data_IF_841449143576
#
_entry.id   IF_841449143576
#
_cell.length_a   1.000
_cell.length_b   1.000
_cell.length_c   1.000
_cell.angle_alpha   90.00
_cell.angle_beta   90.00
_cell.angle_gamma   90.00
#
_symmetry.space_group_name_H-M   'P 1'
#
loop_
_entity.id
_entity.type
_entity.pdbx_description
1 polymer ?
#
# COMPACT_ATOMS: atom_id res chain seq x y z
N UNK A 1 -20.68 -16.38 -33.72
CA UNK A 1 -20.28 -15.46 -34.85
C UNK A 1 -21.79 -14.97 -35.28
N UNK A 2 -21.97 -14.21 -33.93
CA UNK A 2 -23.81 -13.37 -35.10
C UNK A 2 -23.44 -12.75 -35.74
N UNK A 3 -24.64 -12.71 -37.16
CA UNK A 3 -24.14 -11.54 -37.87
C UNK A 3 -24.59 -10.19 -37.31
N UNK A 4 -23.95 -9.40 -37.32
CA UNK A 4 -23.42 -7.69 -37.10
C UNK A 4 -24.54 -7.62 -38.53
N UNK A 5 -25.68 -6.99 -38.56
CA UNK A 5 -26.22 -5.85 -39.33
C UNK A 5 -25.34 -4.82 -39.49
N UNK A 6 -25.66 -4.20 -40.90
CA UNK A 6 -25.18 -3.45 -41.51
C UNK A 6 -25.23 -1.83 -40.78
N UNK A 7 -26.61 -2.24 -39.24
CA UNK A 7 -26.70 -1.05 -38.63
C UNK A 7 -25.86 -0.77 -37.74
N UNK A 8 -25.82 -2.26 -37.01
CA UNK A 8 -24.18 -2.23 -35.91
C UNK A 8 -22.89 -1.82 -36.48
N UNK A 9 -22.63 -2.05 -37.80
CA UNK A 9 -21.55 -1.95 -38.17
C UNK A 9 -21.20 -0.06 -38.02
N UNK A 10 -22.79 0.41 -38.60
CA UNK A 10 -22.58 1.86 -38.72
C UNK A 10 -22.65 2.88 -37.14
N UNK A 11 -23.34 2.14 -36.59
CA UNK A 11 -22.99 3.17 -35.14
C UNK A 11 -21.84 2.42 -34.29
N UNK A 12 -21.24 1.47 -34.90
CA UNK A 12 -19.97 0.93 -33.88
C UNK A 12 -19.35 2.23 -34.74
N UNK A 13 -18.80 2.40 -36.08
CA UNK A 13 -18.15 2.86 -36.46
C UNK A 13 -17.87 4.69 -36.00
N UNK A 14 -19.70 5.03 -35.68
CA UNK A 14 -19.87 6.28 -35.37
C UNK A 14 -19.43 6.03 -33.70
N UNK A 15 -19.65 5.24 -32.78
CA UNK A 15 -19.16 5.66 -31.34
C UNK A 15 -17.95 5.49 -31.34
N UNK A 16 -17.00 4.81 -32.16
CA UNK A 16 -15.87 4.69 -32.25
C UNK A 16 -14.77 6.21 -32.38
N UNK A 17 -15.53 6.49 -33.14
CA UNK A 17 -15.27 8.07 -33.80
C UNK A 17 -15.25 8.82 -32.69
N UNK A 18 -16.31 8.79 -32.13
CA UNK A 18 -16.65 9.89 -31.23
C UNK A 18 -16.61 9.55 -29.68
N UNK A 19 -16.34 8.02 -29.04
CA UNK A 19 -16.17 7.81 -27.91
C UNK A 19 -14.82 6.69 -27.85
N UNK A 20 -14.27 6.61 -28.77
CA UNK A 20 -13.20 5.40 -28.92
C UNK A 20 -12.19 6.26 -28.46
N UNK A 21 -12.05 6.91 -28.30
CA UNK A 21 -10.63 8.34 -27.65
C UNK A 21 -10.58 7.96 -26.37
N UNK A 22 -11.46 7.48 -26.06
CA UNK A 22 -11.81 6.82 -24.15
C UNK A 22 -11.36 5.90 -23.59
N UNK A 23 -11.12 4.70 -24.71
CA UNK A 23 -10.93 3.65 -24.34
C UNK A 23 -9.02 3.32 -24.39
N UNK A 24 -8.82 2.46 -24.25
CA UNK A 24 -7.24 1.68 -24.21
C UNK A 24 -6.84 1.30 -25.43
N UNK A 25 -7.73 0.27 -26.01
CA UNK A 25 -7.75 -0.62 -27.28
C UNK A 25 -9.41 -0.09 -28.47
N UNK A 26 -8.71 0.08 -29.36
CA UNK A 26 -10.03 -0.51 -30.61
C UNK A 26 -11.22 -1.61 -30.19
N UNK A 27 -10.10 -2.38 -29.93
CA UNK A 27 -11.09 -3.96 -28.98
C UNK A 27 -11.74 -4.20 -28.04
N UNK A 28 -11.05 -2.93 -27.01
CA UNK A 28 -12.18 -3.02 -25.99
C UNK A 28 -13.23 -1.99 -26.08
N UNK A 29 -13.13 -0.77 -26.69
CA UNK A 29 -14.04 -0.03 -27.63
C UNK A 29 -15.50 -0.93 -28.37
N UNK A 30 -14.89 -1.72 -28.86
CA UNK A 30 -15.80 -2.73 -29.47
C UNK A 30 -16.53 -3.33 -28.68
N UNK A 31 -16.16 -3.98 -27.67
CA UNK A 31 -16.64 -5.51 -26.74
C UNK A 31 -17.73 -4.47 -26.02
N UNK A 32 -17.37 -3.01 -25.15
CA UNK A 32 -18.23 -1.97 -25.01
C UNK A 32 -19.51 -1.61 -25.87
N UNK A 33 -18.89 -1.14 -27.48
CA UNK A 33 -20.54 -1.33 -27.91
C UNK A 33 -20.88 -2.28 -28.06
N UNK A 34 -20.32 -3.30 -28.14
CA UNK A 34 -21.85 -4.96 -28.48
C UNK A 34 -22.60 -5.42 -27.26
N UNK A 35 -21.65 -4.63 -26.27
CA UNK A 35 -22.62 -4.75 -24.70
C UNK A 35 -23.49 -4.30 -24.98
N UNK A 36 -23.80 -2.90 -24.98
CA UNK A 36 -24.61 -1.61 -24.92
C UNK A 36 -25.47 -2.07 -26.16
N UNK A 37 -25.24 -2.40 -27.93
CA UNK A 37 -25.98 -2.68 -28.56
C UNK A 37 -27.24 -3.74 -28.33
N UNK A 38 -26.52 -4.93 -27.47
CA UNK A 38 -27.00 -5.90 -27.09
C UNK A 38 -28.37 -5.67 -25.92
N UNK A 39 -28.27 -4.49 -25.11
CA UNK A 39 -29.15 -4.12 -24.44
C UNK A 39 -30.25 -3.46 -25.18
N UNK A 40 -29.50 -2.37 -25.83
CA UNK A 40 -30.34 -1.90 -26.98
C UNK A 40 -31.83 -2.49 -27.97
N UNK A 41 -30.79 -3.45 -28.49
CA UNK A 41 -31.46 -4.64 -29.68
C UNK A 41 -32.69 -5.77 -28.64
N UNK A 42 -32.74 -5.88 -27.36
CA UNK A 42 -33.78 -6.19 -25.99
C UNK A 42 -34.78 -5.25 -26.09
N UNK A 43 -34.63 -4.06 -26.46
CA UNK A 43 -35.79 -3.34 -27.09
C UNK A 43 -35.81 -1.51 -26.60
N UNK A 44 -34.29 -0.82 -26.30
CA UNK A 44 -34.13 0.48 -26.58
C UNK A 44 -33.83 0.76 -27.27
N UNK A 45 -34.57 2.24 -27.69
CA UNK A 45 -34.34 3.10 -28.59
C UNK A 45 -33.48 3.83 -28.33
N UNK A 46 -32.52 4.02 -28.76
CA UNK A 46 -30.44 4.87 -29.00
C UNK A 46 -31.41 6.04 -29.96
N UNK A 47 -31.64 7.24 -29.10
CA UNK A 47 -30.76 8.73 -30.03
C UNK A 47 -29.84 9.29 -28.72
N UNK A 48 -28.62 8.91 -28.24
CA UNK A 48 -27.92 8.85 -27.50
C UNK A 48 -26.66 9.80 -27.23
N UNK A 49 -27.13 10.77 -26.48
CA UNK A 49 -25.79 11.23 -25.67
C UNK A 49 -25.27 10.18 -24.78
N UNK A 50 -24.32 10.34 -24.24
CA UNK A 50 -23.46 9.11 -23.20
C UNK A 50 -24.58 9.50 -21.60
N UNK A 51 -25.33 10.58 -21.50
CA UNK A 51 -26.31 10.52 -20.18
C UNK A 51 -27.46 9.38 -20.47
N UNK A 52 -27.83 9.50 -21.98
CA UNK A 52 -28.62 8.84 -22.18
C UNK A 52 -28.67 6.99 -21.82
N UNK A 53 -26.94 6.66 -22.61
CA UNK A 53 -26.65 5.59 -21.90
C UNK A 53 -26.60 4.97 -20.47
N UNK A 54 -26.01 5.57 -19.92
CA UNK A 54 -26.27 5.49 -18.55
C UNK A 54 -27.84 5.58 -17.70
N UNK A 55 -28.98 6.23 -18.37
CA UNK A 55 -30.15 5.68 -18.08
C UNK A 55 -30.57 4.41 -18.69
N UNK A 56 -30.63 4.42 -19.89
CA UNK A 56 -30.54 3.10 -20.14
C UNK A 56 -30.30 2.21 -19.67
N UNK A 57 -28.52 1.88 -19.50
CA UNK A 57 -28.41 0.66 -18.06
C UNK A 57 -29.33 0.35 -16.85
N UNK A 58 -29.06 1.79 -16.24
CA UNK A 58 -30.11 2.05 -15.52
C UNK A 58 -31.53 1.50 -15.06
N UNK A 59 -32.11 1.36 -16.18
CA UNK A 59 -33.70 1.34 -16.25
C UNK A 59 -33.37 0.09 -17.06
N UNK A 60 -32.55 -0.73 -17.14
CA UNK A 60 -32.33 -2.52 -17.93
C UNK A 60 -33.07 -3.22 -16.94
N UNK A 61 -33.02 -4.23 -17.71
CA UNK A 61 -33.78 -5.38 -17.47
C UNK A 61 -32.31 -6.97 -17.21
N UNK A 62 -31.27 -5.99 -16.11
CA UNK A 62 -30.05 -6.17 -15.55
C UNK A 62 -30.13 -6.75 -14.23
N UNK A 63 -29.10 -7.84 -13.96
CA UNK A 63 -28.66 -7.71 -12.24
C UNK A 63 -27.68 -6.74 -12.13
N UNK A 64 -28.11 -6.38 -11.09
CA UNK A 64 -27.42 -4.79 -10.78
C UNK A 64 -25.91 -5.20 -10.52
N UNK A 65 -24.81 -5.79 -10.37
CA UNK A 65 -24.01 -6.31 -10.66
C UNK A 65 -23.32 -6.01 -11.99
N UNK A 66 -24.30 -6.61 -12.80
CA UNK A 66 -24.44 -5.98 -14.62
C UNK A 66 -24.28 -4.97 -14.60
N UNK A 67 -25.35 -4.18 -14.07
CA UNK A 67 -25.26 -2.43 -14.31
C UNK A 67 -23.98 -1.77 -14.07
N UNK A 68 -23.51 -2.64 -12.49
CA UNK A 68 -22.30 -1.92 -12.32
C UNK A 68 -21.03 -2.12 -13.42
N UNK A 69 -21.25 -3.03 -13.91
CA UNK A 69 -19.95 -3.43 -14.55
C UNK A 69 -19.87 -2.46 -16.05
N UNK A 70 -21.07 -2.39 -16.82
CA UNK A 70 -21.60 -1.61 -17.59
C UNK A 70 -20.97 -0.34 -17.50
N UNK A 71 -21.83 0.29 -16.48
CA UNK A 71 -21.48 1.64 -16.07
C UNK A 71 -20.30 1.83 -15.90
N UNK A 72 -19.51 0.79 -15.49
CA UNK A 72 -17.83 1.24 -14.94
C UNK A 72 -17.25 0.66 -16.26
N UNK A 73 -17.70 0.49 -17.13
CA UNK A 73 -16.58 0.19 -18.28
C UNK A 73 -17.24 1.13 -19.52
N UNK A 74 -18.23 2.63 -19.74
CA UNK A 74 -18.66 3.48 -19.69
C UNK A 74 -18.02 4.46 -19.18
N UNK A 75 -16.94 4.69 -18.00
CA UNK A 75 -16.58 5.34 -16.93
C UNK A 75 -15.19 6.06 -17.85
N UNK A 76 -14.25 5.78 -18.45
CA UNK A 76 -13.48 6.34 -18.96
C UNK A 76 -13.75 8.03 -19.69
N UNK A 77 -14.22 8.35 -19.02
CA UNK A 77 -14.26 10.20 -18.81
C UNK A 77 -15.72 10.77 -18.92
N UNK A 78 -16.70 9.55 -18.25
CA UNK A 78 -18.23 9.99 -18.46
C UNK A 78 -18.42 9.55 -16.25
N UNK A 79 -18.33 11.24 -15.88
CA UNK A 79 -18.41 11.17 -14.53
C UNK A 79 -19.95 10.46 -14.10
N UNK A 80 -20.95 11.03 -14.59
CA UNK A 80 -22.21 10.98 -14.42
C UNK A 80 -22.26 9.32 -14.21
N UNK A 81 -22.13 8.56 -15.36
CA UNK A 81 -21.96 6.70 -15.16
C UNK A 81 -21.11 6.16 -13.64
N UNK A 82 -20.00 6.92 -13.59
CA UNK A 82 -18.84 6.55 -12.50
C UNK A 82 -19.65 6.86 -11.15
N UNK A 83 -20.49 8.03 -11.17
CA UNK A 83 -21.18 8.27 -10.01
C UNK A 83 -22.47 7.45 -9.73
N UNK A 84 -23.59 7.32 -10.67
CA UNK A 84 -24.43 5.97 -10.72
C UNK A 84 -23.93 4.88 -10.22
N UNK A 85 -22.85 4.22 -10.50
CA UNK A 85 -22.22 2.97 -10.57
C UNK A 85 -21.89 3.11 -8.84
N UNK A 86 -21.28 3.89 -8.23
CA UNK A 86 -20.86 4.36 -7.26
C UNK A 86 -22.23 4.10 -5.93
N UNK A 87 -23.16 4.73 -6.43
CA UNK A 87 -24.43 4.58 -5.59
C UNK A 87 -25.02 3.69 -5.71
N UNK A 88 -25.11 2.72 -6.38
CA UNK A 88 -25.55 1.06 -7.03
C UNK A 88 -24.31 0.49 -5.81
N UNK A 89 -22.95 0.20 -6.09
CA UNK A 89 -22.28 -0.41 -5.01
C UNK A 89 -22.73 -0.43 -3.73
N UNK A 90 -22.69 1.03 -2.95
CA UNK A 90 -23.18 1.42 -1.87
C UNK A 90 -24.65 1.15 -1.24
N UNK A 91 -25.75 1.21 -2.05
CA UNK A 91 -26.85 0.55 -1.84
C UNK A 91 -26.39 -1.08 -1.74
N UNK A 92 -26.16 -1.85 -2.68
CA UNK A 92 -25.43 -3.24 -2.31
C UNK A 92 -24.68 -3.32 -0.55
N UNK A 93 -23.68 -2.62 -0.43
CA UNK A 93 -22.94 -2.75 0.69
C UNK A 93 -23.56 -2.64 1.97
N UNK A 94 -24.81 -1.28 2.07
CA UNK A 94 -25.15 -1.24 2.72
C UNK A 94 -26.70 -1.63 3.06
N UNK A 95 -26.90 -2.85 2.04
CA UNK A 95 -28.56 -3.53 2.38
C UNK A 95 -28.33 -4.83 3.16
N UNK A 96 -29.40 -4.75 3.95
CA UNK A 96 -29.66 -6.03 4.59
C UNK A 96 -29.95 -7.23 3.81
N UNK A 97 -29.18 -7.60 2.52
CA UNK A 97 -29.25 -8.37 2.08
C UNK A 97 -27.97 -9.63 2.45
N UNK A 98 -28.21 -10.80 2.63
CA UNK A 98 -27.15 -12.02 2.92
C UNK A 98 -26.58 -12.24 1.84
N UNK A 99 -25.84 -11.45 0.32
CA UNK A 99 -25.18 -12.18 -0.13
C UNK A 99 -24.06 -11.74 -0.52
N UNK A 100 -23.43 -12.41 0.95
CA UNK A 100 -21.75 -12.12 1.06
C UNK A 100 -20.74 -11.95 -0.07
N UNK A 101 -20.96 -13.12 -0.94
CA UNK A 101 -20.21 -13.19 -2.04
C UNK A 101 -20.46 -11.80 -3.11
N UNK A 102 -21.15 -11.37 -3.26
CA UNK A 102 -21.36 -10.01 -4.02
C UNK A 102 -21.16 -8.73 -3.37
N UNK A 103 -21.30 -8.97 -2.20
CA UNK A 103 -20.89 -7.77 -1.20
C UNK A 103 -19.54 -7.68 -1.21
N UNK A 104 -18.57 -8.83 -1.13
CA UNK A 104 -17.15 -8.95 -1.15
C UNK A 104 -16.53 -8.43 -2.57
N UNK A 105 -17.07 -8.22 -3.72
CA UNK A 105 -16.66 -8.50 -4.95
C UNK A 105 -16.87 -6.19 -5.12
N UNK A 106 -17.73 -6.21 -4.52
CA UNK A 106 -18.24 -4.93 -4.79
C UNK A 106 -17.53 -3.76 -3.83
N UNK A 107 -17.03 -4.85 -2.34
CA UNK A 107 -16.24 -3.42 -1.98
C UNK A 107 -14.82 -3.45 -1.94
N UNK A 108 -14.39 -4.83 -2.96
CA UNK A 108 -13.37 -4.00 -3.57
C UNK A 108 -13.37 -3.11 -4.51
N UNK A 109 -13.86 -3.05 -5.45
CA UNK A 109 -14.32 -2.35 -6.25
C UNK A 109 -14.05 -1.25 -6.00
N UNK A 110 -15.34 -0.71 -5.20
CA UNK A 110 -15.81 0.70 -4.04
C UNK A 110 -14.70 1.13 -3.57
N UNK A 111 -13.54 0.35 -2.73
CA UNK A 111 -12.35 0.56 -2.20
C UNK A 111 -11.67 1.13 -2.75
N UNK A 112 -11.33 0.57 -3.80
CA UNK A 112 -10.27 0.80 -5.28
C UNK A 112 -10.54 2.47 -5.54
N UNK A 113 -12.44 2.65 -5.78
CA UNK A 113 -12.63 3.88 -5.95
C UNK A 113 -12.61 5.00 -4.93
N UNK A 114 -13.03 4.87 -3.86
CA UNK A 114 -12.72 5.42 -2.73
C UNK A 114 -11.24 6.06 -2.50
N UNK A 115 -10.04 4.97 -2.30
CA UNK A 115 -8.71 4.97 -2.56
C UNK A 115 -8.08 5.86 -3.86
N UNK A 116 -8.79 6.08 -5.14
CA UNK A 116 -8.53 6.66 -6.31
C UNK A 116 -9.68 8.49 -6.08
N UNK A 117 -10.59 8.57 -5.41
CA UNK A 117 -10.62 9.59 -4.77
C UNK A 117 -10.24 10.41 -3.79
N UNK A 118 -9.20 9.72 -3.34
CA UNK A 118 -8.89 10.41 -1.93
C UNK A 118 -9.61 10.41 -0.67
N UNK A 119 -10.33 8.91 -0.81
CA UNK A 119 -11.41 9.57 0.15
C UNK A 119 -11.12 8.08 1.35
N UNK A 120 -9.78 8.04 1.94
CA UNK A 120 -9.15 6.90 2.38
C UNK A 120 -9.34 6.70 3.62
N UNK A 121 -10.64 6.60 4.41
CA UNK A 121 -11.22 6.52 5.35
C UNK A 121 -12.32 5.74 4.94
N UNK A 122 -13.15 5.80 4.31
CA UNK A 122 -13.99 5.15 3.78
C UNK A 122 -13.49 3.86 2.95
N UNK A 123 -12.07 3.68 2.21
CA UNK A 123 -11.48 2.72 1.63
C UNK A 123 -11.20 2.07 2.76
N UNK A 124 -10.36 2.42 3.62
CA UNK A 124 -10.07 1.90 4.46
C UNK A 124 -11.02 0.70 5.30
N UNK A 125 -12.08 1.55 5.64
CA UNK A 125 -13.32 0.86 6.19
C UNK A 125 -13.78 -0.50 5.41
N UNK A 126 -13.61 -0.43 3.68
CA UNK A 126 -13.80 -1.30 3.13
C UNK A 126 -12.93 -2.62 3.06
N UNK A 127 -11.61 -2.14 3.04
CA UNK A 127 -10.80 -2.94 3.21
C UNK A 127 -10.53 -3.41 4.58
N UNK A 128 -10.70 -3.33 5.89
CA UNK A 128 -10.66 -3.83 7.17
C UNK A 128 -12.08 -4.83 7.15
N UNK A 129 -13.11 -4.51 6.53
CA UNK A 129 -14.39 -5.76 6.31
C UNK A 129 -13.47 -6.81 5.38
N UNK A 130 -13.14 -6.63 4.27
CA UNK A 130 -12.60 -7.41 3.73
C UNK A 130 -11.85 -8.74 4.37
N UNK A 131 -11.33 -8.15 4.99
CA UNK A 131 -9.66 -8.61 5.83
C UNK A 131 -10.61 -9.49 7.41
N UNK A 132 -11.38 -8.77 7.58
CA UNK A 132 -12.42 -9.78 8.78
C UNK A 132 -13.21 -10.74 8.26
N UNK A 133 -13.78 -10.77 6.75
CA UNK A 133 -14.58 -11.64 6.38
C UNK A 133 -13.67 -12.90 5.83
N UNK A 134 -12.85 -12.60 5.67
CA UNK A 134 -11.25 -13.87 5.07
C UNK A 134 -9.96 -13.16 5.18
N UNK A 135 -9.81 -13.54 6.45
CA UNK A 135 -7.89 -12.92 6.44
C UNK A 135 -7.02 -14.35 5.75
N UNK A 136 -7.33 -15.07 5.57
CA UNK A 136 -6.11 -15.46 4.39
C UNK A 136 -5.75 -15.79 3.18
N UNK A 137 -6.72 -14.88 2.67
CA UNK A 137 -6.66 -14.65 0.93
C UNK A 137 -6.44 -13.17 0.46
N UNK A 138 -6.32 -12.47 0.81
CA UNK A 138 -6.32 -11.05 0.65
C UNK A 138 -5.09 -10.47 0.84
N UNK A 139 -3.78 -10.92 0.35
CA UNK A 139 -2.49 -10.19 0.79
C UNK A 139 -2.44 -8.88 -0.19
N UNK A 140 -2.99 -8.90 -1.21
CA UNK A 140 -3.14 -7.87 -1.93
C UNK A 140 -3.68 -6.34 -1.14
N UNK A 141 -5.17 -6.78 -0.55
CA UNK A 141 -5.83 -6.04 0.66
C UNK A 141 -5.56 -5.46 1.99
N UNK A 142 -4.17 -6.80 2.21
CA UNK A 142 -3.51 -6.24 3.15
C UNK A 142 -2.70 -5.05 3.59
N UNK A 143 -1.73 -4.99 1.48
CA UNK A 143 -1.49 -3.83 1.48
C UNK A 143 -1.70 -2.59 1.05
N UNK A 144 -2.98 -2.42 0.26
CA UNK A 144 -4.01 -1.39 0.30
C UNK A 144 -4.12 -0.90 1.50
N UNK A 145 -4.52 -1.82 2.33
CA UNK A 145 -5.35 -1.16 3.80
C UNK A 145 -3.99 -0.24 4.30
N UNK A 146 -2.33 -0.92 4.16
CA UNK A 146 -1.72 -0.11 4.87
C UNK A 146 -1.17 1.01 4.04
N UNK A 147 -1.62 0.90 2.98
CA UNK A 147 -1.33 2.41 1.95
C UNK A 147 -2.53 3.12 3.02
N UNK A 148 -3.89 2.97 2.75
CA UNK A 148 -4.93 3.80 3.33
C UNK A 148 -4.17 4.12 4.89
N UNK A 149 -4.16 3.62 5.74
CA UNK A 149 -3.33 3.94 7.57
C UNK A 149 -2.20 4.78 6.76
N UNK A 150 -0.60 4.93 5.89
CA UNK A 150 0.07 5.94 5.88
C UNK A 150 -0.21 7.10 5.09
N UNK A 151 -1.93 7.10 4.52
CA UNK A 151 -2.39 8.14 3.83
C UNK A 151 -2.92 9.26 4.81
N UNK A 152 -3.50 8.55 5.54
CA UNK A 152 -4.13 8.91 6.97
C UNK A 152 -3.17 9.30 8.01
N UNK A 153 -2.07 9.16 8.21
CA UNK A 153 -1.58 9.12 8.95
C UNK A 153 -1.56 8.04 10.49
N UNK A 154 -2.35 6.99 10.25
CA UNK A 154 -2.62 6.43 11.80
C UNK A 154 -1.84 5.63 11.99
N UNK A 155 -0.88 5.97 12.81
CA UNK A 155 0.39 4.94 13.59
C UNK A 155 0.42 4.07 14.19
N UNK A 156 -0.76 4.01 14.91
CA UNK A 156 -1.44 2.70 15.74
C UNK A 156 -2.28 2.01 15.06
N UNK A 157 -3.53 2.10 14.21
CA UNK A 157 -3.78 1.24 13.13
C UNK A 157 -2.75 0.56 12.22
N UNK A 158 -1.83 1.72 11.82
CA UNK A 158 -1.05 0.76 10.98
C UNK A 158 -0.27 -0.33 11.89
N UNK A 159 0.35 0.19 12.47
CA UNK A 159 0.80 -1.35 13.45
C UNK A 159 0.30 -2.43 14.29
N UNK A 160 -0.84 -1.61 14.75
CA UNK A 160 -1.64 -2.99 14.95
C UNK A 160 -2.18 -4.10 13.85
N UNK A 161 -2.27 -2.85 12.81
CA UNK A 161 -2.75 -4.03 11.21
C UNK A 161 -1.32 -5.10 10.85
N UNK A 162 -0.55 -4.41 11.48
CA UNK A 162 1.25 -5.51 10.41
C UNK A 162 1.43 -6.46 11.96
N UNK A 163 1.04 -5.99 13.30
CA UNK A 163 1.14 -6.98 14.51
C UNK A 163 0.07 -8.50 14.03
N UNK A 164 -1.19 -8.06 13.87
CA UNK A 164 -2.35 -8.37 13.38
C UNK A 164 -2.06 -9.76 12.11
N UNK A 165 -1.44 -9.50 11.14
CA UNK A 165 -1.12 -10.66 10.27
C UNK A 165 0.01 -10.73 9.48
N UNK A 166 1.23 -10.56 10.74
CA UNK A 166 2.41 -10.65 10.73
C UNK A 166 3.14 -10.42 9.42
N UNK A 167 2.75 -9.32 8.90
CA UNK A 167 2.55 -8.99 7.64
C UNK A 167 4.11 -7.78 7.64
N UNK A 168 5.17 -8.00 8.49
CA UNK A 168 6.82 -7.00 8.22
C UNK A 168 7.45 -7.31 7.28
N UNK A 169 7.58 -8.49 6.72
CA UNK A 169 8.35 -8.81 5.87
C UNK A 169 7.84 -8.82 4.58
N UNK A 170 6.44 -8.25 4.11
CA UNK A 170 6.27 -8.06 2.55
C UNK A 170 7.14 -7.07 2.10
N UNK A 171 7.10 -6.64 0.73
CA UNK A 171 7.75 -5.93 -0.14
C UNK A 171 7.12 -4.76 0.09
N UNK A 172 5.45 -4.62 -0.15
CA UNK A 172 4.98 -3.44 0.09
C UNK A 172 5.14 -2.84 1.73
N UNK A 173 4.42 -3.67 2.37
CA UNK A 173 4.41 -3.01 3.52
C UNK A 173 6.39 -2.42 4.47
N UNK A 174 6.97 -3.37 3.78
CA UNK A 174 8.70 -2.61 3.96
C UNK A 174 8.66 -1.17 3.68
N UNK A 175 8.18 -1.12 2.58
CA UNK A 175 8.47 0.13 1.42
C UNK A 175 7.62 0.93 1.63
N UNK A 176 6.58 1.07 2.55
CA UNK A 176 5.18 1.62 2.92
C UNK A 176 5.70 2.10 4.43
N UNK A 177 6.46 1.29 4.89
CA UNK A 177 6.77 1.51 6.21
C UNK A 177 7.80 2.25 6.28
N UNK A 178 8.68 2.26 5.52
CA UNK A 178 9.64 3.30 4.86
C UNK A 178 9.38 4.61 4.85
N UNK A 179 7.76 4.76 4.35
CA UNK A 179 7.46 5.85 3.56
C UNK A 179 7.17 6.42 4.36
N UNK A 180 6.22 6.25 5.41
CA UNK A 180 5.48 6.18 6.72
C UNK A 180 6.95 7.19 7.82
N UNK A 181 7.57 6.37 7.96
CA UNK A 181 8.76 6.83 8.78
C UNK A 181 9.38 8.23 8.44
N UNK A 182 9.45 8.11 6.67
CA UNK A 182 9.95 9.48 6.19
C UNK A 182 9.06 10.62 6.23
N UNK A 183 7.70 10.21 6.35
CA UNK A 183 6.51 11.69 7.02
C UNK A 183 6.72 11.62 7.90
N UNK A 184 6.87 10.99 9.08
CA UNK A 184 7.22 11.52 10.76
C UNK A 184 8.41 11.90 11.17
N UNK A 185 9.50 12.29 9.96
CA UNK A 185 10.95 12.45 10.25
C UNK A 185 11.58 11.56 10.70
N UNK A 186 10.99 10.49 11.00
CA UNK A 186 11.98 9.08 11.37
C UNK A 186 12.92 8.28 10.42
N UNK A 187 13.69 9.09 10.16
CA UNK A 187 14.94 8.59 8.67
C UNK A 187 15.22 6.88 9.21
N UNK A 188 16.00 7.06 10.79
CA UNK A 188 16.70 5.73 10.96
C UNK A 188 15.20 4.79 10.79
N UNK A 189 14.61 4.72 11.15
CA UNK A 189 13.37 3.49 10.73
C UNK A 189 13.51 3.14 9.30
N UNK A 190 13.11 4.27 8.40
CA UNK A 190 13.15 4.42 6.94
C UNK A 190 13.96 3.90 6.32
N UNK A 191 15.33 3.87 6.82
CA UNK A 191 16.75 3.10 6.30
C UNK A 191 16.30 1.81 6.90
N UNK A 192 16.14 1.26 8.09
CA UNK A 192 16.09 -0.13 8.44
C UNK A 192 14.90 -1.10 7.71
N UNK A 193 13.65 -0.35 7.16
CA UNK A 193 12.96 -1.16 6.40
C UNK A 193 13.43 -0.85 5.18
N UNK A 194 14.29 0.16 4.71
CA UNK A 194 14.78 0.15 3.48
C UNK A 194 16.01 -1.21 3.09
N UNK A 195 16.54 -1.55 4.46
CA UNK A 195 17.94 -2.41 4.77
C UNK A 195 16.96 -3.65 4.68
N UNK A 196 15.79 -3.88 5.13
CA UNK A 196 14.64 -5.30 5.33
C UNK A 196 14.64 -5.40 3.91
N UNK A 197 13.97 -4.40 2.93
CA UNK A 197 13.69 -4.62 2.29
C UNK A 197 14.28 -5.03 0.64
N UNK A 198 15.88 -4.59 1.01
CA UNK A 198 17.12 -4.95 0.26
C UNK A 198 17.50 -6.43 0.20
N UNK A 199 17.03 -6.77 2.09
CA UNK A 199 17.37 -8.23 1.97
C UNK A 199 16.62 -9.13 1.57
N UNK A 200 15.24 -8.67 1.72
CA UNK A 200 14.17 -9.25 1.21
C UNK A 200 14.14 -10.22 -0.08
N UNK A 201 14.04 -8.87 -1.04
CA UNK A 201 14.32 -9.29 -2.58
C UNK A 201 14.94 -8.22 -2.98
N UNK A 202 16.19 -8.96 -4.19
CA UNK A 202 17.51 -8.31 -4.66
C UNK A 202 16.80 -7.54 -5.80
N UNK A 203 15.36 -7.39 -6.18
CA UNK A 203 15.25 -6.45 -7.60
C UNK A 203 14.46 -5.36 -7.03
N UNK A 204 14.31 -5.02 -5.54
CA UNK A 204 14.64 -3.59 -4.83
C UNK A 204 14.88 -2.68 -5.49
N UNK A 205 15.95 -3.06 -5.49
CA UNK A 205 17.30 -1.89 -6.31
C UNK A 205 16.62 -1.65 -7.66
N UNK A 206 15.65 -1.98 -8.65
CA UNK A 206 15.58 -1.84 -9.53
C UNK A 206 14.44 -0.44 -9.88
N UNK A 207 13.88 -0.04 -8.62
CA UNK A 207 13.40 1.03 -8.91
C UNK A 207 14.24 2.16 -8.62
N UNK A 208 14.91 2.28 -8.52
CA UNK A 208 16.37 3.22 -7.73
C UNK A 208 17.45 3.20 -9.63
N UNK A 209 17.04 2.25 -10.16
CA UNK A 209 17.71 1.94 -11.33
C UNK A 209 17.51 3.36 -12.78
N UNK A 210 18.34 3.92 -13.20
CA UNK A 210 18.49 5.34 -13.95
C UNK A 210 17.63 6.27 -13.00
N UNK A 211 17.32 6.56 -11.58
CA UNK A 211 17.23 7.42 -11.43
C UNK A 211 15.87 7.87 -11.28
N UNK A 212 14.98 8.98 -10.52
CA UNK A 212 13.74 9.56 -10.60
C UNK A 212 13.43 9.77 -11.83
N UNK A 213 13.76 10.19 -13.25
CA UNK A 213 12.97 10.26 -14.17
C UNK A 213 12.46 9.25 -14.93
N UNK A 214 13.54 7.74 -14.42
CA UNK A 214 13.01 6.55 -14.68
C UNK A 214 11.77 5.58 -13.94
N UNK A 215 11.46 6.06 -12.81
CA UNK A 215 10.72 5.26 -12.07
C UNK A 215 9.22 5.12 -12.48
N UNK A 216 9.02 5.89 -13.16
CA UNK A 216 7.70 5.53 -14.42
C UNK A 216 7.84 4.41 -15.36
N UNK A 217 8.85 4.50 -16.09
CA UNK A 217 9.47 3.18 -16.69
C UNK A 217 9.52 2.01 -16.34
N UNK A 218 9.75 2.03 -14.90
CA UNK A 218 9.81 0.53 -14.11
C UNK A 218 8.33 0.15 -13.57
N UNK A 219 7.38 1.50 -13.50
CA UNK A 219 6.44 0.65 -12.71
C UNK A 219 5.16 0.16 -13.60
N UNK A 220 5.63 1.04 -15.30
CA UNK A 220 4.73 0.58 -15.81
C UNK A 220 5.50 -0.38 -17.23
N UNK A 221 6.69 -0.57 -17.18
CA UNK A 221 7.35 -1.32 -18.10
C UNK A 221 7.38 -2.80 -17.85
N UNK A 222 7.77 -3.28 -19.09
CA UNK A 222 7.61 -5.07 -19.31
C UNK A 222 9.28 -5.96 -18.83
N UNK A 223 9.27 -6.60 -17.56
CA UNK A 223 10.56 -7.38 -17.31
C UNK A 223 11.18 -7.36 -18.36
N UNK A 224 10.74 -7.71 -19.51
CA UNK A 224 11.76 -8.00 -20.88
C UNK A 224 12.22 -9.54 -20.91
N UNK A 225 13.14 -9.78 -20.31
CA UNK A 225 14.46 -11.09 -20.37
C UNK A 225 14.29 -12.10 -18.53
N UNK A 226 13.52 -11.54 -17.81
CA UNK A 226 13.71 -12.00 -16.59
C UNK A 226 12.74 -13.28 -17.18
N UNK A 227 13.61 -14.30 -16.19
CA UNK A 227 12.94 -15.83 -16.36
C UNK A 227 12.74 -16.54 -15.33
N UNK A 228 11.82 -17.17 -15.30
CA UNK A 228 11.70 -18.29 -14.34
C UNK A 228 11.00 -17.76 -13.33
N UNK A 229 11.53 -18.43 -11.56
CA UNK A 229 11.11 -18.05 -10.45
C UNK A 229 11.85 -17.07 -10.16
N UNK A 230 12.58 -16.02 -10.35
CA UNK A 230 12.99 -15.12 -11.22
C UNK A 230 12.12 -13.51 -11.23
N UNK A 231 11.10 -14.02 -12.02
CA UNK A 231 10.06 -13.48 -12.82
C UNK A 231 8.92 -12.78 -12.13
N UNK A 232 8.58 -13.71 -11.20
CA UNK A 232 7.65 -13.92 -9.96
C UNK A 232 8.25 -12.95 -8.80
N UNK A 233 9.32 -12.70 -8.68
CA UNK A 233 9.97 -12.06 -7.71
C UNK A 233 10.48 -10.42 -8.05
N UNK A 234 10.68 -10.67 -9.37
CA UNK A 234 10.53 -8.78 -10.12
C UNK A 234 9.31 -8.27 -10.41
N UNK A 235 8.25 -9.27 -10.62
CA UNK A 235 7.00 -8.55 -11.00
C UNK A 235 6.33 -8.37 -9.60
N UNK A 236 6.79 -9.15 -8.29
CA UNK A 236 5.79 -8.73 -7.13
C UNK A 236 6.71 -7.50 -6.26
N UNK A 237 8.33 -7.44 -7.06
CA UNK A 237 8.70 -6.10 -6.45
C UNK A 237 8.14 -4.68 -7.33
N UNK A 238 7.43 -5.52 -8.72
CA UNK A 238 7.14 -4.10 -9.25
C UNK A 238 5.83 -3.88 -9.14
N UNK A 239 4.56 -4.77 -8.85
CA UNK A 239 3.59 -4.72 -7.60
C UNK A 239 3.46 -3.79 -6.87
N UNK A 240 4.22 -3.84 -5.59
CA UNK A 240 4.34 -3.98 -4.50
C UNK A 240 5.08 -2.09 -4.53
N UNK A 241 5.91 -2.18 -5.38
CA UNK A 241 6.23 -0.31 -6.25
C UNK A 241 5.00 0.36 -6.74
N UNK A 242 4.07 -0.61 -7.24
CA UNK A 242 2.90 0.11 -7.64
C UNK A 242 1.89 0.66 -7.09
N UNK A 243 1.92 -0.25 -5.63
CA UNK A 243 0.70 0.28 -4.61
C UNK A 243 1.58 1.68 -4.01
N UNK A 244 2.86 2.00 -4.01
CA UNK A 244 3.32 3.08 -3.84
C UNK A 244 3.76 4.55 -4.75
N UNK A 245 2.93 4.28 -5.38
CA UNK A 245 3.10 4.99 -7.14
C UNK A 245 3.69 6.26 -6.74
N UNK A 246 2.72 6.80 -6.03
CA UNK A 246 2.34 8.27 -5.41
C UNK A 246 3.29 9.17 -4.85
N UNK A 247 4.41 7.91 -4.21
CA UNK A 247 5.37 8.69 -2.92
C UNK A 247 6.57 8.18 -3.87
N UNK A 248 6.72 6.85 -4.97
CA UNK A 248 8.16 6.81 -5.44
C UNK A 248 7.93 7.95 -6.34
N UNK A 249 6.71 8.64 -6.91
CA UNK A 249 6.51 9.99 -7.96
C UNK A 249 7.11 11.23 -7.35
N UNK A 250 7.09 11.06 -6.21
CA UNK A 250 6.98 12.42 -5.44
C UNK A 250 8.83 12.70 -4.94
N UNK A 251 9.71 13.50 -5.95
CA UNK A 251 10.96 13.59 -5.75
C UNK A 251 11.58 13.39 -4.23
N UNK A 252 10.71 14.17 -3.45
CA UNK A 252 11.43 14.02 -1.82
C UNK A 252 11.69 12.73 -1.29
N UNK A 253 10.52 12.08 -1.43
CA UNK A 253 10.57 10.71 -1.17
C UNK A 253 11.20 9.55 -1.90
N UNK A 254 11.06 9.63 -2.92
CA UNK A 254 12.04 9.05 -4.18
C UNK A 254 13.45 9.36 -3.62
N UNK A 255 14.01 10.01 -3.56
CA UNK A 255 15.85 10.59 -3.00
C UNK A 255 16.31 10.29 -1.72
N UNK A 256 15.35 10.13 -0.93
CA UNK A 256 15.45 9.65 0.61
C UNK A 256 15.47 8.51 0.07
N UNK A 257 14.21 7.75 -0.32
CA UNK A 257 14.19 6.21 -0.20
C UNK A 257 15.60 5.17 -0.85
N UNK A 258 16.20 6.34 -2.41
CA UNK A 258 17.16 5.92 -2.92
C UNK A 258 18.43 6.12 -2.07
N UNK A 259 18.77 6.96 -1.52
CA UNK A 259 19.54 7.30 -0.50
C UNK A 259 19.45 6.02 0.69
N UNK A 260 18.57 6.22 1.39
CA UNK A 260 18.64 4.61 2.58
C UNK A 260 19.12 3.27 1.55
N UNK A 261 18.20 3.11 0.73
CA UNK A 261 18.83 1.91 -0.38
C UNK A 261 20.42 1.58 0.00
N UNK A 262 20.57 2.44 -0.96
CA UNK A 262 22.36 2.39 -1.29
C UNK A 262 22.77 2.58 -0.80
N UNK A 263 23.06 3.06 0.78
CA UNK A 263 23.64 2.96 1.88
C UNK A 263 23.32 2.38 2.96
N UNK A 264 24.13 0.79 3.53
CA UNK A 264 23.54 0.50 4.26
C UNK A 264 23.50 0.93 6.09
N UNK A 265 22.50 0.54 6.39
CA UNK A 265 22.56 0.83 7.56
C UNK A 265 23.54 0.79 9.24
N UNK A 266 24.05 1.29 9.82
CA UNK A 266 24.84 1.30 10.69
C UNK A 266 24.05 0.51 12.08
N UNK A 267 25.33 -0.65 12.76
CA UNK A 267 24.83 -1.56 13.24
C UNK A 267 24.35 -1.38 14.67
N UNK A 268 24.61 0.08 15.58
CA UNK A 268 24.00 0.59 16.02
C UNK A 268 22.66 1.24 15.75
N UNK A 269 22.41 1.90 14.78
CA UNK A 269 21.34 2.48 14.80
C UNK A 269 20.08 1.40 14.06
N UNK A 270 20.52 0.27 13.48
CA UNK A 270 19.69 -0.61 13.32
C UNK A 270 19.38 -1.34 14.40
N UNK A 271 20.39 -1.98 15.90
CA UNK A 271 19.66 -2.20 16.63
C UNK A 271 19.10 -1.39 17.80
N UNK A 272 19.16 -0.25 17.53
CA UNK A 272 17.98 1.07 18.35
C UNK A 272 16.79 0.92 17.73
N UNK A 273 16.35 0.99 16.68
CA UNK A 273 15.21 0.35 15.85
C UNK A 273 14.42 -1.10 16.01
N UNK A 274 15.00 -1.82 16.03
CA UNK A 274 14.98 -3.06 16.62
C UNK A 274 14.43 -3.21 18.40
N UNK A 275 15.23 -2.65 19.23
CA UNK A 275 15.10 -2.06 20.44
C UNK A 275 13.79 -1.60 20.63
N UNK A 276 13.72 -0.15 20.14
CA UNK A 276 12.28 0.64 19.96
C UNK A 276 11.58 -0.09 20.26
N UNK A 277 11.39 -1.25 18.91
CA UNK A 277 9.65 -1.61 18.53
C UNK A 277 9.98 -2.82 19.85
N UNK A 278 10.49 -3.75 20.29
CA UNK A 278 10.63 -4.91 20.97
C UNK A 278 10.50 -4.45 22.81
N UNK A 279 10.91 -2.93 23.42
CA UNK A 279 11.21 -2.48 24.95
C UNK A 279 9.71 -2.58 25.13
N UNK A 280 9.73 -2.93 26.54
CA UNK A 280 8.61 -3.27 27.31
C UNK A 280 9.49 -2.66 28.64
N UNK A 281 9.07 -1.72 29.61
CA UNK A 281 9.76 -1.27 30.73
C UNK A 281 9.56 -2.97 31.75
N UNK A 282 8.95 -4.02 31.78
CA UNK A 282 9.24 -5.13 31.73
C UNK A 282 10.28 -5.88 31.53
N UNK A 283 10.45 -6.22 30.36
CA UNK A 283 11.10 -6.87 29.59
C UNK A 283 12.52 -6.26 30.18
N UNK A 284 12.84 -4.76 30.45
CA UNK A 284 14.33 -4.24 30.49
C UNK A 284 14.27 -4.35 32.11
N UNK A 285 13.30 -4.31 33.29
CA UNK A 285 13.93 -4.71 34.48
C UNK A 285 14.34 -6.20 34.76
N UNK A 286 13.96 -7.02 33.97
CA UNK A 286 14.38 -8.73 33.96
C UNK A 286 15.98 -8.65 33.44
N UNK A 287 15.97 -7.51 32.25
CA UNK A 287 17.95 -7.67 31.98
C UNK A 287 18.49 -7.44 32.99
N UNK A 288 19.79 -8.72 32.85
CA UNK A 288 20.65 -8.21 34.05
C UNK A 288 21.53 -7.16 33.92
N UNK A 289 21.44 -6.53 32.51
CA UNK A 289 22.11 -5.26 32.76
C UNK A 289 21.89 -4.11 33.31
N UNK A 290 20.16 -3.90 33.69
CA UNK A 290 19.78 -2.77 34.12
C UNK A 290 19.70 -3.54 35.98
N UNK A 291 19.83 -4.57 36.16
CA UNK A 291 19.87 -4.61 37.94
C UNK A 291 20.39 -3.59 38.40
N UNK A 292 19.89 -3.10 39.54
CA UNK A 292 20.02 -1.99 40.61
C UNK A 292 19.73 -1.04 39.84
N UNK A 293 19.22 -0.53 38.82
CA UNK A 293 19.27 0.23 38.35
C UNK A 293 17.63 0.84 37.81
N UNK A 294 16.24 0.19 38.25
CA UNK A 294 14.84 -0.37 37.98
C UNK A 294 14.50 1.20 37.94
N UNK A 295 14.73 1.71 38.83
CA UNK A 295 14.19 3.69 39.45
C UNK A 295 14.82 4.34 37.66
N UNK A 296 16.06 3.96 37.02
CA UNK A 296 16.39 4.78 36.44
C UNK A 296 15.96 4.19 34.66
N UNK A 297 15.48 3.27 34.78
CA UNK A 297 14.61 2.70 33.37
C UNK A 297 14.32 3.80 32.25
N UNK A 298 13.75 4.98 32.79
CA UNK A 298 12.78 5.96 31.74
C UNK A 298 14.61 6.91 31.31
N UNK A 299 15.07 6.86 32.07
CA UNK A 299 16.53 7.62 31.20
C UNK A 299 16.99 6.83 29.98
N UNK A 300 16.82 5.67 30.40
CA UNK A 300 17.54 4.63 30.26
C UNK A 300 16.89 4.77 28.12
N UNK A 301 15.11 4.69 28.53
CA UNK A 301 14.44 4.63 27.51
C UNK A 301 14.61 6.08 26.64
N UNK A 302 14.43 6.96 27.38
CA UNK A 302 14.51 8.18 26.84
C UNK A 302 16.09 8.34 25.86
N UNK A 303 17.20 8.35 26.02
CA UNK A 303 18.23 7.65 25.78
C UNK A 303 18.97 6.48 24.49
N UNK A 304 17.19 6.05 24.29
CA UNK A 304 17.29 5.19 23.00
C UNK A 304 18.64 3.59 23.87
N UNK A 305 18.53 3.02 24.87
CA UNK A 305 19.42 1.90 25.46
C UNK A 305 18.40 1.43 25.79
N UNK A 306 18.16 -0.10 25.08
CA UNK A 306 16.93 -0.34 25.65
C UNK A 306 17.34 -1.86 26.09
N UNK A 307 19.01 -2.13 25.50
CA UNK A 307 19.45 -3.51 25.83
C UNK A 307 21.12 -3.51 26.44
N UNK A 308 22.11 -4.24 26.70
CA UNK A 308 22.89 -4.46 26.54
C UNK A 308 24.11 -4.38 25.33
N UNK A 309 23.35 -4.74 24.19
CA UNK A 309 23.83 -4.75 22.66
C UNK A 309 24.13 -3.03 21.76
N UNK A 310 22.98 -2.40 22.83
CA UNK A 310 22.90 -0.88 22.27
C UNK A 310 24.29 -0.50 23.26
N UNK A 311 23.92 -0.42 24.38
CA UNK A 311 24.80 0.25 25.31
C UNK A 311 26.31 -0.26 24.87
N UNK A 312 26.82 -1.24 24.58
CA UNK A 312 28.50 -2.03 23.87
C UNK A 312 28.69 -1.39 22.97
N UNK A 313 27.74 -0.41 21.92
CA UNK A 313 28.25 0.46 20.59
C UNK A 313 28.65 1.69 21.16
N UNK A 314 28.56 2.50 22.69
CA UNK A 314 28.94 3.77 22.68
C UNK A 314 30.28 3.32 23.28
N UNK A 315 31.21 4.47 23.33
CA UNK A 315 31.97 4.73 24.12
C UNK A 315 31.13 5.40 26.14
N UNK A 316 32.04 5.12 26.79
CA UNK A 316 32.03 6.19 27.76
C UNK A 316 31.78 7.66 27.57
N UNK A 317 32.44 8.16 27.34
CA UNK A 317 32.52 9.03 26.93
C UNK A 317 31.63 9.64 26.15
N UNK A 318 30.53 9.07 24.91
CA UNK A 318 29.48 9.35 24.86
C UNK A 318 28.27 8.86 25.03
N UNK A 319 28.18 7.92 26.10
CA UNK A 319 27.26 7.77 26.79
C UNK A 319 26.76 8.83 28.39
N UNK A 320 28.26 9.32 28.97
CA UNK A 320 28.23 10.51 29.77
C UNK A 320 27.62 12.09 29.06
N UNK A 321 27.90 12.12 27.62
CA UNK A 321 26.43 12.98 27.05
C UNK A 321 25.36 13.02 26.82
N UNK A 322 24.53 11.96 26.96
CA UNK A 322 23.20 11.18 27.38
C UNK A 322 22.81 11.31 28.57
N UNK A 323 21.81 12.61 28.35
CA UNK A 323 20.76 13.10 29.64
C UNK A 323 20.71 12.24 30.65
N UNK A 324 20.88 12.31 31.62
CA UNK A 324 20.36 11.50 32.63
C UNK A 324 21.55 10.41 32.69
N UNK A 325 22.76 9.44 31.99
CA UNK A 325 23.23 9.10 32.06
C UNK A 325 24.57 9.70 32.92
N UNK A 326 24.61 9.84 34.17
CA UNK A 326 26.25 9.71 34.78
C UNK A 326 26.75 9.00 35.38
N UNK A 327 27.84 9.25 35.70
CA UNK A 327 29.29 8.50 36.56
C UNK A 327 28.80 6.93 36.78
N UNK A 328 27.89 7.30 37.87
CA UNK A 328 27.38 6.02 38.68
C UNK A 328 26.54 4.94 38.05
N UNK A 329 25.80 5.55 36.82
CA UNK A 329 24.88 4.82 36.10
C UNK A 329 26.23 4.19 34.87
N UNK A 330 27.00 4.77 34.68
CA UNK A 330 28.42 3.84 33.83
C UNK A 330 28.60 2.67 34.97
N UNK A 331 29.50 3.14 36.05
CA UNK A 331 29.86 2.15 36.84
C UNK A 331 29.19 0.83 37.05
N UNK A 332 27.77 1.35 37.33
CA UNK A 332 26.45 -0.24 37.46
C UNK A 332 27.03 -0.92 36.74
N UNK A 333 26.92 -0.44 34.95
CA UNK A 333 26.95 -0.56 33.58
C UNK A 333 27.97 -1.72 33.42
N UNK A 334 29.36 -1.37 34.01
CA UNK A 334 30.51 -2.38 34.27
C UNK A 334 30.22 -2.85 35.32
N UNK A 335 29.52 -2.73 36.23
CA UNK A 335 29.42 -3.81 37.47
C UNK A 335 28.80 -5.09 36.85
N UNK A 336 28.01 -4.52 36.06
CA UNK A 336 26.30 -5.66 35.40
C UNK A 336 27.17 -6.48 34.20
N UNK A 337 28.41 -6.15 33.65
CA UNK A 337 29.12 -6.79 32.91
C UNK A 337 29.20 -6.40 31.35
N UNK A 338 28.63 -4.97 31.01
CA UNK A 338 29.08 -4.06 29.50
C UNK A 338 30.25 -3.73 29.39
N UNK A 339 30.82 -4.24 28.47
CA UNK A 339 32.07 -3.54 27.73
C UNK A 339 31.45 -2.70 26.45
N UNK A 340 32.33 -1.15 27.09
CA UNK A 340 31.90 -0.33 26.13
C UNK A 340 32.51 -0.85 25.29
N UNK A 341 32.42 0.49 23.74
CA UNK A 341 33.18 0.10 22.98
C UNK A 341 34.72 0.94 23.02
N UNK A 342 35.57 0.94 22.86
CA UNK A 342 37.16 1.15 22.99
C UNK A 342 36.99 2.71 21.87
N UNK A 343 37.90 3.57 22.23
CA UNK A 343 38.13 4.93 21.80
C UNK A 343 38.38 4.97 20.62
#
# INVERSE_FOLDING_TARGET
MVKHDREFEILLNEFLKTEGKHFSSKEEATEAFERIYNLVDSGYEIDASLSDLVDAIDEGDMSVVDKISALRELHEGNKDALERAVELEEDIMYSDNDEDAEQMIIADVLAEYYSKAGMNEEAAKLYELMLMANPSDFHEVIDLLTLMYVRLDRESSLMDHIDCFDYEDSEATLLLLSIFSINQERFDEAHYYMTKLKKLNKYSGNIFKGGFNKVIDYLEGNPGNVKGANKEKYFGMQFSAGIAKEYLTNKYHYELLEKFYRKDIEKKQNLIVEGRKSVSKEVMKEDPVFKGMEKQLNKFIDAELYNKEIIECYTEKELKKLDGIGVGIIKKLKDNGVKFKEE
#
